data_IF_538007446846
#
_entry.id   IF_538007446846
#
_cell.length_a   1.000
_cell.length_b   1.000
_cell.length_c   1.000
_cell.angle_alpha   90.00
_cell.angle_beta   90.00
_cell.angle_gamma   90.00
#
_symmetry.space_group_name_H-M   'P 1'
#
loop_
_entity.id
_entity.type
_entity.pdbx_description
1 polymer ?
#
# COMPACT_ATOMS: atom_id res chain seq x y z
N UNK A 1 -7.88 -1.32 14.36
CA UNK A 1 -7.35 -2.06 13.75
C UNK A 1 -7.61 -2.28 12.16
N UNK A 2 -7.08 -1.92 10.91
CA UNK A 2 -7.71 -2.04 9.85
C UNK A 2 -7.49 -3.59 9.32
N UNK A 3 -7.19 -4.56 10.02
CA UNK A 3 -6.80 -5.79 9.37
C UNK A 3 -6.87 -6.75 8.89
N UNK A 4 -8.33 -6.67 8.26
CA UNK A 4 -8.78 -7.02 7.04
C UNK A 4 -8.47 -6.60 5.81
N UNK A 5 -7.48 -5.40 5.70
CA UNK A 5 -6.85 -4.97 4.76
C UNK A 5 -5.54 -6.38 3.93
N UNK A 6 -5.61 -7.18 5.15
CA UNK A 6 -4.60 -8.17 5.08
C UNK A 6 -4.68 -8.97 4.17
N UNK A 7 -6.29 -9.51 4.16
CA UNK A 7 -6.99 -10.51 3.33
C UNK A 7 -7.26 -9.88 2.12
N UNK A 8 -7.52 -8.99 1.81
CA UNK A 8 -7.66 -8.05 0.40
C UNK A 8 -6.64 -7.91 -0.34
N UNK A 9 -5.00 -7.72 0.03
CA UNK A 9 -4.23 -7.44 -0.65
C UNK A 9 -3.43 -8.55 -0.96
N UNK A 10 -3.24 -9.52 0.34
CA UNK A 10 -3.37 -11.08 0.00
C UNK A 10 -4.05 -11.58 -1.45
N UNK A 11 -5.37 -11.51 -1.33
CA UNK A 11 -5.72 -11.86 -2.46
C UNK A 11 -5.50 -11.20 -4.11
N UNK A 12 -5.68 -9.89 -3.51
CA UNK A 12 -5.01 -8.93 -5.17
C UNK A 12 -3.71 -9.35 -5.09
N UNK A 13 -2.57 -10.02 -4.70
CA UNK A 13 -1.74 -10.75 -5.17
C UNK A 13 -1.54 -11.64 -5.27
N UNK A 14 -2.75 -12.25 -5.35
CA UNK A 14 -2.58 -14.21 -5.44
C UNK A 14 -2.13 -14.76 -4.70
N UNK A 15 -1.23 -13.97 -3.29
CA UNK A 15 -0.45 -14.89 -2.56
C UNK A 15 -1.79 -16.05 -1.25
N UNK A 16 -1.23 -17.20 -1.75
CA UNK A 16 -1.78 -18.34 -0.30
C UNK A 16 -1.19 -17.49 1.28
N UNK A 17 -2.17 -18.26 2.23
CA UNK A 17 -1.71 -17.92 3.44
C UNK A 17 -0.54 -18.14 3.75
N UNK A 18 -0.05 -19.33 3.19
CA UNK A 18 1.22 -20.13 3.69
C UNK A 18 2.40 -19.01 3.21
N UNK A 19 2.45 -18.91 1.79
CA UNK A 19 3.02 -17.93 1.01
C UNK A 19 3.29 -16.40 1.92
N UNK A 20 2.49 -16.16 2.31
CA UNK A 20 2.21 -14.90 2.95
C UNK A 20 3.18 -14.87 4.34
N UNK A 21 2.95 -15.45 5.24
CA UNK A 21 3.27 -16.48 6.35
C UNK A 21 4.73 -16.68 6.31
N UNK A 22 5.10 -17.48 4.93
CA UNK A 22 6.71 -17.70 4.52
C UNK A 22 7.43 -16.14 4.16
N UNK A 23 6.93 -15.88 3.21
CA UNK A 23 7.27 -14.16 2.66
C UNK A 23 7.67 -12.63 3.74
N UNK A 24 6.67 -13.19 4.65
CA UNK A 24 7.14 -12.35 5.96
C UNK A 24 8.08 -12.70 6.91
N UNK A 25 8.08 -14.08 7.02
CA UNK A 25 9.08 -14.93 8.08
C UNK A 25 8.14 -14.96 9.22
N UNK A 26 7.05 -15.26 9.10
CA UNK A 26 5.98 -15.15 10.28
C UNK A 26 5.38 -16.74 10.11
N UNK A 27 4.86 -17.21 11.49
CA UNK A 27 4.34 -18.98 11.66
C UNK A 27 3.04 -18.62 11.18
N UNK A 28 2.63 -19.76 10.41
CA UNK A 28 1.16 -19.50 9.32
C UNK A 28 0.12 -18.99 10.44
N UNK A 29 0.14 -20.28 12.16
CA UNK A 29 -0.64 -20.22 12.95
C UNK A 29 -0.92 -18.69 13.16
N UNK A 30 0.17 -17.71 13.37
CA UNK A 30 0.11 -16.70 13.84
C UNK A 30 -0.66 -15.54 12.70
N UNK A 31 -0.14 -15.59 11.57
CA UNK A 31 -1.10 -14.96 10.12
C UNK A 31 -2.48 -15.53 10.21
N UNK A 32 -2.51 -16.81 9.97
CA UNK A 32 -4.28 -17.65 10.27
C UNK A 32 -4.94 -16.49 12.00
N UNK A 33 -4.75 -16.64 12.90
CA UNK A 33 -4.99 -16.11 14.13
C UNK A 33 -5.24 -14.58 13.69
N UNK A 34 -4.36 -13.41 12.83
CA UNK A 34 -4.42 -12.56 12.73
C UNK A 34 -5.67 -12.37 11.99
N UNK A 35 -5.91 -13.37 10.88
CA UNK A 35 -6.93 -13.46 9.85
C UNK A 35 -8.18 -13.65 9.86
N UNK A 36 -8.54 -14.17 10.93
CA UNK A 36 -9.28 -15.00 12.02
C UNK A 36 -10.00 -13.63 13.05
N UNK A 37 -9.47 -12.67 13.39
CA UNK A 37 -9.30 -12.30 14.54
C UNK A 37 -9.15 -12.18 15.93
N UNK A 38 -8.83 -13.31 16.07
CA UNK A 38 -8.42 -13.87 17.07
C UNK A 38 -7.18 -13.25 18.20
N UNK A 39 -6.62 -12.66 16.86
CA UNK A 39 -5.01 -11.86 16.83
C UNK A 39 -5.74 -10.22 16.92
N UNK A 40 -6.05 -9.23 17.86
CA UNK A 40 -6.53 -7.89 17.19
C UNK A 40 -5.39 -6.98 17.72
N UNK A 41 -4.36 -7.13 17.73
CA UNK A 41 -3.18 -6.71 18.53
C UNK A 41 -2.09 -7.36 18.19
N UNK A 42 -1.36 -7.66 17.13
CA UNK A 42 -0.33 -8.00 16.70
C UNK A 42 0.68 -7.46 16.95
N UNK A 43 2.20 -8.24 17.10
CA UNK A 43 2.73 -6.99 17.42
C UNK A 43 3.47 -6.78 16.40
N UNK A 44 4.06 -5.37 16.55
CA UNK A 44 4.37 -4.38 15.69
C UNK A 44 5.58 -4.85 14.88
N UNK A 45 6.25 -5.77 14.72
CA UNK A 45 7.50 -6.95 14.14
C UNK A 45 6.68 -7.61 13.27
N UNK A 46 5.41 -8.08 13.65
CA UNK A 46 4.67 -8.94 12.63
C UNK A 46 4.11 -8.21 11.72
N UNK A 47 3.41 -6.96 11.89
CA UNK A 47 2.61 -5.93 11.44
C UNK A 47 3.30 -5.33 10.30
N UNK A 48 4.89 -5.23 10.26
CA UNK A 48 5.48 -4.74 9.90
C UNK A 48 6.16 -5.58 8.81
N UNK A 49 6.26 -7.30 9.16
CA UNK A 49 6.63 -7.85 8.48
C UNK A 49 5.39 -8.48 7.39
N UNK A 50 4.21 -8.59 7.48
CA UNK A 50 3.07 -8.68 6.94
C UNK A 50 2.92 -7.43 5.59
N UNK A 51 3.45 -5.74 6.16
CA UNK A 51 3.08 -4.61 4.93
C UNK A 51 3.82 -5.04 4.37
N UNK A 52 4.96 -5.04 4.51
CA UNK A 52 6.51 -5.30 3.35
C UNK A 52 6.29 -5.94 2.93
N UNK A 53 5.55 -7.22 2.61
CA UNK A 53 5.55 -8.21 1.13
C UNK A 53 4.11 -7.79 1.01
N UNK A 54 3.14 -7.48 1.50
CA UNK A 54 1.95 -6.84 0.87
C UNK A 54 2.02 -5.61 0.37
N UNK A 55 3.36 -4.90 0.28
CA UNK A 55 3.09 -3.45 -0.28
C UNK A 55 2.53 -2.32 0.45
N UNK A 56 2.57 -2.94 2.00
CA UNK A 56 1.20 -1.64 2.38
C UNK A 56 2.64 -0.81 3.60
N UNK A 57 2.16 0.22 3.87
CA UNK A 57 2.04 0.87 5.19
C UNK A 57 1.69 0.51 6.57
N UNK A 58 2.01 0.53 7.45
CA UNK A 58 1.08 0.41 8.93
C UNK A 58 0.30 1.39 9.28
N UNK A 59 0.21 2.66 8.45
CA UNK A 59 -0.93 3.62 8.25
C UNK A 59 -2.15 2.69 7.64
N UNK A 60 -1.47 1.87 6.91
CA UNK A 60 -2.78 0.96 6.05
C UNK A 60 -3.41 0.11 6.98
N UNK A 61 -3.05 -0.16 8.04
CA UNK A 61 -3.80 -1.05 9.24
C UNK A 61 -4.27 -0.44 10.32
N UNK A 62 -4.31 1.12 10.18
CA UNK A 62 -5.06 2.17 11.28
C UNK A 62 -6.81 2.17 10.84
N UNK A 63 -7.38 1.99 11.90
CA UNK A 63 -8.97 2.33 11.21
C UNK A 63 -9.03 3.71 11.53
N UNK A 64 -8.67 4.68 11.58
CA UNK A 64 -8.59 6.04 11.40
C UNK A 64 -8.61 5.67 9.95
N UNK A 65 -9.56 6.12 9.12
CA UNK A 65 -9.84 6.53 7.82
C UNK A 65 -8.86 7.96 7.84
N UNK A 66 -7.27 7.83 7.34
CA UNK A 66 -6.60 8.77 7.06
C UNK A 66 -6.92 8.95 5.28
N UNK A 67 -7.55 9.32 4.73
CA UNK A 67 -7.60 9.89 3.50
C UNK A 67 -6.44 10.85 3.87
N UNK A 68 -5.51 11.21 3.01
CA UNK A 68 -4.19 11.26 3.02
C UNK A 68 -5.04 13.09 3.68
N UNK A 69 -4.45 13.82 4.60
CA UNK A 69 -5.53 14.83 5.69
C UNK A 69 -5.30 15.82 4.81
N UNK A 70 -4.11 16.09 3.28
CA UNK A 70 -4.03 17.43 2.86
C UNK A 70 -4.27 16.73 1.06
N UNK A 71 -5.30 17.32 0.74
CA UNK A 71 -5.20 17.20 -0.93
C UNK A 71 -3.75 18.01 -1.26
N UNK A 72 -3.19 16.77 -2.08
CA UNK A 72 -1.80 16.95 -2.38
C UNK A 72 -1.22 18.77 -2.97
N UNK A 73 -0.82 19.64 -2.21
CA UNK A 73 -0.68 20.78 -2.46
C UNK A 73 -0.16 20.42 -3.97
N UNK A 74 0.08 21.38 -4.82
CA UNK A 74 0.72 22.60 -5.94
C UNK A 74 1.87 21.82 -5.79
N UNK A 75 3.10 22.06 -4.86
CA UNK A 75 4.00 21.67 -4.86
C UNK A 75 4.65 19.93 -4.42
N UNK A 76 3.98 18.99 -3.77
CA UNK A 76 3.96 17.89 -3.48
C UNK A 76 3.65 17.59 -5.34
N UNK A 77 2.83 17.65 -5.84
CA UNK A 77 2.25 17.21 -7.57
C UNK A 77 3.40 17.62 -8.15
N UNK A 78 3.92 19.12 -8.05
CA UNK A 78 5.13 19.07 -9.46
C UNK A 78 6.39 18.18 -8.78
N UNK A 79 6.57 18.36 -7.25
CA UNK A 79 7.93 17.08 -6.71
C UNK A 79 7.72 15.87 -7.66
N UNK A 80 6.46 15.18 -7.34
CA UNK A 80 5.88 13.88 -8.32
C UNK A 80 5.97 13.88 -9.58
N UNK A 81 6.20 14.48 -10.30
CA UNK A 81 6.02 15.23 -11.89
C UNK A 81 7.80 15.38 -11.84
N UNK A 82 7.99 15.73 -11.31
CA UNK A 82 9.58 15.98 -11.73
C UNK A 82 10.68 14.78 -11.11
N UNK A 83 10.46 14.11 -10.10
CA UNK A 83 10.66 12.66 -9.93
C UNK A 83 10.35 12.08 -10.95
N UNK A 84 9.62 11.58 -11.63
CA UNK A 84 9.59 10.96 -12.65
C UNK A 84 9.24 11.08 -13.80
N UNK A 85 9.44 12.60 -13.97
CA UNK A 85 9.75 12.87 -15.43
C UNK A 85 10.84 13.07 -15.69
N UNK A 86 12.15 12.46 -15.16
CA UNK A 86 13.45 12.36 -15.78
C UNK A 86 13.53 10.59 -16.44
N UNK A 87 12.54 9.92 -16.32
CA UNK A 87 12.89 8.72 -16.39
C UNK A 87 11.33 8.38 -17.92
N UNK A 88 10.60 9.78 -17.61
CA UNK A 88 9.89 9.46 -18.78
C UNK A 88 10.40 10.02 -20.57
N UNK A 89 10.01 9.24 -21.54
CA UNK A 89 9.94 9.74 -22.87
C UNK A 89 9.15 10.73 -22.97
N UNK A 90 9.76 11.61 -24.24
CA UNK A 90 9.52 13.07 -24.96
C UNK A 90 7.55 13.01 -25.04
N UNK A 91 7.32 11.41 -25.70
CA UNK A 91 5.85 10.85 -25.80
C UNK A 91 5.18 11.15 -24.57
N UNK A 92 5.78 10.66 -23.59
CA UNK A 92 4.93 10.55 -22.43
C UNK A 92 4.62 11.51 -21.62
N UNK A 93 5.64 12.65 -22.05
CA UNK A 93 5.57 13.87 -21.64
C UNK A 93 4.44 14.91 -22.12
N UNK A 94 4.42 15.02 -23.51
CA UNK A 94 3.80 14.95 -24.65
C UNK A 94 2.46 14.88 -23.85
N UNK A 95 2.04 13.24 -23.52
CA UNK A 95 0.60 12.70 -23.54
C UNK A 95 0.18 13.36 -22.24
N UNK A 96 0.73 13.45 -20.97
CA UNK A 96 0.27 14.23 -19.92
C UNK A 96 -0.17 15.65 -20.11
N UNK A 97 0.62 16.46 -20.47
CA UNK A 97 0.73 18.14 -20.83
C UNK A 97 -1.09 17.62 -21.71
N UNK A 98 -0.83 17.12 -22.57
CA UNK A 98 -2.46 16.70 -23.13
C UNK A 98 -3.53 16.53 -22.81
N UNK A 99 -3.54 15.30 -21.78
CA UNK A 99 -4.65 14.83 -20.52
C UNK A 99 -4.61 16.62 -19.52
N UNK A 100 -3.90 16.68 -19.24
CA UNK A 100 -4.00 18.23 -18.23
C UNK A 100 -4.79 19.10 -19.00
N UNK A 101 -3.89 19.33 -19.90
CA UNK A 101 -4.71 20.50 -21.18
C UNK A 101 -6.67 20.37 -21.40
N UNK A 102 -7.28 19.17 -21.08
CA UNK A 102 -8.64 18.59 -21.83
C UNK A 102 -8.84 18.25 -20.62
N UNK A 103 -8.57 18.64 -19.51
CA UNK A 103 -9.40 18.54 -18.31
C UNK A 103 -9.77 20.35 -18.35
N UNK A 104 -11.20 20.34 -19.25
CA UNK A 104 -12.21 21.17 -18.62
C UNK A 104 -12.94 21.50 -17.25
#
# INVERSE_FOLDING_TARGET
MGLEKIEEYKRKLGLTSAELAEKAGIPKTTLDKILSGVTKDPKLETLKAIARVLGLTLDDFDDTNHKPTHEPSYEDIKKLIARNGKEMSQDEKMELIKMLSTLE
#
